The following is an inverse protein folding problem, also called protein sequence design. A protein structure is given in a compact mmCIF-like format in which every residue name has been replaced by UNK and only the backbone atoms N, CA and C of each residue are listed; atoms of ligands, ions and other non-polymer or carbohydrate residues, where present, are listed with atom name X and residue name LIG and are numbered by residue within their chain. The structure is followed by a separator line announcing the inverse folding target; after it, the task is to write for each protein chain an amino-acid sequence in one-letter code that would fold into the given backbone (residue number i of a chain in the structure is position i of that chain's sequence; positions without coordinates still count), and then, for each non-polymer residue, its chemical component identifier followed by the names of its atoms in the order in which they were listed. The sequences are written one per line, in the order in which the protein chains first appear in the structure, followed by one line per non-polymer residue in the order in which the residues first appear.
data_IF_467415978693
#
_entry.id   IF_467415978693
#
_cell.length_a   1.000
_cell.length_b   1.000
_cell.length_c   1.000
_cell.angle_alpha   90.00
_cell.angle_beta   90.00
_cell.angle_gamma   90.00
#
_symmetry.space_group_name_H-M   'P 1'
#
loop_
_entity.id
_entity.type
_entity.pdbx_description
1 polymer ?
#
# COMPACT_ATOMS: atom_id res chain seq x y z
N UNK A 1 -9.88 -23.90 -15.83
CA UNK A 1 -10.23 -22.17 -16.35
C UNK A 1 -10.64 -21.46 -15.52
N UNK A 2 -10.03 -21.69 -14.51
CA UNK A 2 -11.10 -20.76 -12.52
C UNK A 2 -10.24 -20.06 -12.11
N UNK A 3 -8.81 -20.04 -12.03
CA UNK A 3 -7.99 -19.11 -11.00
C UNK A 3 -7.49 -18.03 -11.92
N UNK A 4 -7.40 -17.62 -12.77
CA UNK A 4 -6.35 -16.72 -14.01
C UNK A 4 -7.47 -15.60 -13.91
N UNK A 5 -8.61 -15.86 -14.23
CA UNK A 5 -9.70 -14.78 -14.40
C UNK A 5 -10.40 -14.21 -13.17
N UNK A 6 -10.09 -14.69 -11.94
CA UNK A 6 -10.58 -14.16 -10.65
C UNK A 6 -9.96 -13.17 -10.52
N UNK A 7 -8.61 -13.20 -10.72
CA UNK A 7 -7.45 -12.40 -9.81
C UNK A 7 -7.50 -10.94 -11.04
N UNK A 8 -7.46 -11.39 -12.29
CA UNK A 8 -7.51 -10.48 -13.51
C UNK A 8 -8.55 -9.70 -13.18
N UNK A 9 -9.85 -10.01 -12.41
CA UNK A 9 -11.03 -9.25 -12.28
C UNK A 9 -11.00 -8.74 -11.28
N UNK A 10 -10.49 -8.81 -10.36
CA UNK A 10 -10.23 -8.37 -9.04
C UNK A 10 -9.17 -6.91 -9.02
N UNK A 11 -8.35 -7.23 -10.07
CA UNK A 11 -7.16 -5.90 -10.54
C UNK A 11 -7.65 -5.05 -11.54
N UNK A 12 -8.78 -4.86 -12.06
CA UNK A 12 -9.77 -4.04 -12.75
C UNK A 12 -10.58 -3.36 -11.72
N UNK A 13 -10.71 -3.88 -10.66
CA UNK A 13 -12.40 -3.87 -9.91
C UNK A 13 -11.53 -2.76 -8.47
N UNK A 14 -12.02 -1.48 -8.32
CA UNK A 14 -11.52 -0.01 -7.43
C UNK A 14 -11.91 -0.64 -6.35
N UNK A 15 -13.00 -1.35 -5.75
CA UNK A 15 -13.64 -2.07 -4.40
C UNK A 15 -13.00 -3.30 -4.20
N UNK A 16 -12.03 -4.25 -4.76
CA UNK A 16 -11.46 -5.21 -4.92
C UNK A 16 -9.87 -4.00 -4.45
N UNK A 17 -9.44 -3.74 -4.62
CA UNK A 17 -8.26 -2.44 -4.67
C UNK A 17 -8.37 -2.18 -3.08
N UNK A 18 -9.81 -1.61 -3.06
CA UNK A 18 -9.50 -1.52 -1.63
C UNK A 18 -9.61 -1.79 -0.87
N UNK A 19 -10.24 -3.32 -0.91
CA UNK A 19 -10.34 -3.88 0.38
C UNK A 19 -8.72 -4.99 0.56
N UNK A 20 -8.13 -5.02 -0.53
CA UNK A 20 -6.87 -5.54 -0.31
C UNK A 20 -5.92 -4.67 0.16
N UNK A 21 -6.07 -3.22 -0.53
CA UNK A 21 -5.33 -2.17 0.04
C UNK A 21 -5.67 -1.88 1.97
N UNK A 22 -6.87 -2.31 2.22
CA UNK A 22 -7.21 -2.09 3.73
C UNK A 22 -6.79 -3.33 4.80
N UNK A 23 -6.54 -4.22 3.62
CA UNK A 23 -6.14 -5.60 4.32
C UNK A 23 -4.39 -5.70 4.42
N UNK A 24 -3.73 -4.61 3.90
CA UNK A 24 -2.55 -4.29 3.57
C UNK A 24 -2.14 -3.70 4.83
N UNK A 25 -2.84 -2.40 5.03
CA UNK A 25 -3.00 -1.26 6.30
C UNK A 25 -3.04 -2.19 7.52
N UNK A 26 -3.96 -3.21 7.49
CA UNK A 26 -4.06 -3.83 8.41
C UNK A 26 -3.04 -5.24 9.05
N UNK A 27 -2.11 -5.37 8.09
CA UNK A 27 -1.03 -6.09 8.36
C UNK A 27 0.56 -5.56 9.15
N UNK A 28 0.33 -4.30 8.00
CA UNK A 28 1.67 -3.69 8.45
C UNK A 28 1.00 -3.10 9.98
N UNK A 29 -0.11 -2.75 10.14
CA UNK A 29 -0.57 -2.12 11.78
C UNK A 29 -0.33 -3.09 12.88
N UNK A 30 -0.20 -4.73 12.64
CA UNK A 30 -0.27 -5.60 13.11
C UNK A 30 0.98 -5.69 13.36
N UNK A 31 1.35 -6.02 12.36
CA UNK A 31 3.14 -6.47 12.44
C UNK A 31 4.18 -5.53 12.88
N UNK A 32 3.97 -4.20 12.73
CA UNK A 32 5.45 -3.46 13.35
C UNK A 32 4.44 -2.37 14.36
N UNK A 33 3.28 -2.31 14.84
CA UNK A 33 2.89 -1.63 16.11
C UNK A 33 2.15 -2.13 16.43
N UNK A 34 1.96 -3.49 16.64
CA UNK A 34 1.52 -4.70 17.82
C UNK A 34 -0.03 -4.28 17.77
N UNK A 35 -0.70 -3.06 17.19
CA UNK A 35 -1.94 -3.18 17.54
C UNK A 35 -3.11 -3.89 16.68
N UNK A 36 -3.90 -4.58 17.29
CA UNK A 36 -4.66 -6.31 16.68
C UNK A 36 -5.72 -5.51 16.52
N UNK A 37 -6.01 -4.47 16.83
CA UNK A 37 -7.53 -3.58 16.33
C UNK A 37 -7.09 -2.08 16.18
N UNK A 38 -8.19 -1.67 15.09
CA UNK A 38 -8.04 -0.13 15.33
C UNK A 38 -8.51 0.50 16.18
N UNK A 39 -9.41 -0.06 17.04
CA UNK A 39 -9.69 0.93 18.09
C UNK A 39 -9.04 0.54 19.85
N UNK A 40 -7.57 0.34 19.30
CA UNK A 40 -6.50 -0.05 20.15
C UNK A 40 -5.47 1.26 19.67
N UNK A 41 -5.79 2.28 19.18
CA UNK A 41 -5.22 3.30 18.43
C UNK A 41 -4.48 4.02 19.68
N UNK A 42 -4.61 4.18 21.12
CA UNK A 42 -4.98 4.93 22.24
C UNK A 42 -3.55 3.48 22.64
N UNK A 43 -2.61 2.66 22.52
CA UNK A 43 -1.80 2.22 23.15
C UNK A 43 -0.34 2.48 22.32
N UNK A 44 -0.84 2.73 20.78
CA UNK A 44 0.09 3.23 19.72
C UNK A 44 -0.45 3.98 18.55
N UNK A 45 -0.17 5.02 18.23
CA UNK A 45 -0.88 5.81 17.13
C UNK A 45 0.31 5.62 15.88
N UNK A 46 -0.59 4.50 14.71
CA UNK A 46 0.20 4.44 13.98
C UNK A 46 0.63 5.37 12.84
N UNK A 47 1.58 6.01 12.19
CA UNK A 47 1.64 6.98 11.35
C UNK A 47 0.88 7.02 10.44
N UNK A 48 0.85 7.89 9.68
CA UNK A 48 -0.14 8.23 8.61
C UNK A 48 0.58 6.93 7.11
N UNK A 49 -0.52 6.65 6.66
CA UNK A 49 -0.43 5.50 5.40
C UNK A 49 -1.39 5.78 4.20
N UNK A 50 -0.81 6.58 3.52
CA UNK A 50 -1.51 6.63 2.19
C UNK A 50 -1.41 6.15 1.19
N UNK A 51 -2.31 5.27 0.78
CA UNK A 51 -2.63 4.77 -0.23
C UNK A 51 -3.45 5.28 -1.23
N UNK A 52 -2.69 5.15 -2.63
CA UNK A 52 -3.28 5.65 -3.60
C UNK A 52 -3.31 3.88 -4.96
N UNK A 53 -4.44 4.57 -5.68
CA UNK A 53 -4.91 3.61 -6.94
C UNK A 53 -4.80 4.63 -8.23
N UNK A 54 -3.95 3.68 -8.88
CA UNK A 54 -3.39 4.23 -10.25
C UNK A 54 -3.68 3.24 -11.34
N UNK A 55 -4.42 3.95 -12.39
CA UNK A 55 -5.19 3.08 -13.63
C UNK A 55 -4.21 2.49 -14.64
N UNK A 56 -3.20 1.77 -14.53
CA UNK A 56 -2.35 1.40 -15.62
C UNK A 56 -3.06 1.50 -16.80
N UNK A 57 -2.15 1.06 -18.20
CA UNK A 57 -2.43 0.96 -19.24
C UNK A 57 -3.31 0.15 -19.90
N UNK A 58 -3.09 -1.13 -19.05
CA UNK A 58 -3.88 -2.03 -19.16
C UNK A 58 -5.26 -2.34 -18.56
N UNK A 59 -5.77 -1.64 -18.35
CA UNK A 59 -7.09 -1.50 -17.77
C UNK A 59 -6.97 -2.08 -15.97
N UNK A 60 -5.40 -2.38 -16.09
CA UNK A 60 -5.12 -2.67 -14.59
C UNK A 60 -4.77 -1.64 -13.32
N UNK A 61 -5.62 -1.65 -12.35
CA UNK A 61 -5.05 -0.87 -11.14
C UNK A 61 -3.87 -1.16 -10.24
N UNK A 62 -3.03 -0.47 -10.44
CA UNK A 62 -1.43 -0.12 -9.42
C UNK A 62 -1.99 0.09 -8.18
N UNK A 63 -1.58 -0.21 -7.33
CA UNK A 63 -1.51 -0.14 -5.54
C UNK A 63 -0.16 0.73 -5.45
N UNK A 64 -0.27 2.08 -4.42
CA UNK A 64 0.61 2.67 -4.22
C UNK A 64 0.79 2.67 -2.77
N UNK A 65 1.31 2.73 -2.18
CA UNK A 65 1.65 3.21 -0.44
C UNK A 65 2.99 4.04 -0.31
N UNK A 66 2.15 4.98 0.22
CA UNK A 66 3.17 6.29 0.59
C UNK A 66 3.35 6.26 2.62
N UNK A 67 4.57 5.90 2.84
CA UNK A 67 4.52 5.91 4.44
C UNK A 67 5.71 7.32 4.04
N UNK A 68 5.00 8.28 5.12
CA UNK A 68 6.12 9.82 5.40
C UNK A 68 6.73 9.29 6.35
N UNK A 69 7.25 8.05 7.34
CA UNK A 69 7.76 8.31 8.34
C UNK A 69 8.17 6.41 7.43
N UNK A 70 9.33 6.25 8.46
CA UNK A 70 9.86 4.57 8.03
C UNK A 70 8.98 3.81 9.21
N UNK A 71 8.76 2.49 8.77
CA UNK A 71 7.87 1.71 9.68
C UNK A 71 9.23 1.27 11.26
N UNK A 72 9.18 2.09 12.02
CA UNK A 72 10.68 1.98 12.86
C UNK A 72 12.00 1.74 12.34
N UNK A 73 12.14 -0.10 12.72
CA UNK A 73 13.62 -0.17 12.00
C UNK A 73 14.01 -0.56 11.29
N UNK A 74 12.86 -0.13 9.84
CA UNK A 74 13.16 -0.52 8.31
C UNK A 74 13.61 0.73 7.78
N UNK A 75 14.34 1.57 7.96
CA UNK A 75 15.11 2.82 7.97
C UNK A 75 16.10 2.78 6.48
N UNK A 76 15.89 1.65 5.67
CA UNK A 76 16.57 1.62 4.56
C UNK A 76 15.52 1.08 3.57
N UNK A 77 15.91 1.33 2.12
CA UNK A 77 14.83 0.96 0.99
C UNK A 77 15.24 -0.90 1.06
N UNK A 78 16.76 -1.09 1.45
CA UNK A 78 16.69 -2.34 1.42
C UNK A 78 15.95 -3.15 2.65
N UNK A 79 16.20 -3.02 3.88
CA UNK A 79 15.30 -3.44 4.94
C UNK A 79 14.02 -3.64 4.64
N UNK A 80 13.37 -2.69 4.29
CA UNK A 80 11.67 -2.30 3.70
C UNK A 80 11.55 -3.03 2.37
N UNK A 81 12.17 -3.55 1.52
CA UNK A 81 12.28 -4.27 0.05
C UNK A 81 12.06 -6.07 1.15
N UNK A 82 13.01 -6.03 1.85
CA UNK A 82 13.20 -7.36 2.99
C UNK A 82 11.85 -7.69 3.51
N UNK A 83 11.32 -6.81 3.80
CA UNK A 83 10.21 -7.19 4.74
C UNK A 83 8.93 -7.08 4.06
N UNK A 84 9.11 -6.52 2.99
CA UNK A 84 8.21 -6.62 2.12
C UNK A 84 7.53 -7.83 1.31
N UNK A 85 9.30 -7.98 0.16
CA UNK A 85 9.58 -9.86 0.08
C UNK A 85 9.12 -10.70 1.00
N UNK A 86 9.22 -10.97 2.18
CA UNK A 86 9.29 -12.14 2.87
C UNK A 86 8.06 -11.82 3.34
N UNK A 87 7.33 -10.99 4.46
CA UNK A 87 6.40 -10.88 5.16
C UNK A 87 5.31 -10.88 4.13
N UNK A 88 5.15 -9.64 3.71
CA UNK A 88 3.81 -8.93 2.95
C UNK A 88 3.36 -10.02 1.99
N UNK A 89 4.25 -10.34 1.05
CA UNK A 89 4.07 -11.73 0.01
C UNK A 89 3.26 -13.04 -0.07
N UNK A 90 3.57 -13.40 1.27
CA UNK A 90 3.67 -14.44 1.98
C UNK A 90 2.10 -14.29 3.16
N UNK A 91 1.74 -13.45 3.55
CA UNK A 91 0.68 -13.10 4.38
C UNK A 91 -0.53 -12.06 3.12
N UNK A 92 0.06 -11.32 2.31
CA UNK A 92 -1.20 -10.65 1.54
C UNK A 92 -0.92 -11.12 0.09
N UNK A 93 -2.52 -12.03 -0.60
CA UNK A 93 -2.71 -12.74 -1.20
C UNK A 93 -2.94 -12.05 -2.63
N UNK A 94 -3.39 -11.02 -2.65
CA UNK A 94 -3.07 -10.10 -3.41
C UNK A 94 -1.79 -9.60 -4.04
N UNK A 95 -0.68 -9.87 -3.65
CA UNK A 95 0.47 -9.47 -3.89
C UNK A 95 1.34 -11.02 -4.16
N UNK A 96 0.86 -12.27 -3.77
CA UNK A 96 1.04 -13.53 -3.98
C UNK A 96 0.79 -13.91 -5.47
N UNK A 97 2.14 -14.05 -6.55
CA UNK A 97 2.37 -14.19 -7.80
C UNK A 97 2.20 -12.93 -8.84
N UNK A 98 2.42 -11.66 -7.82
CA UNK A 98 2.60 -10.29 -8.63
C UNK A 98 4.21 -10.36 -8.50
N UNK A 99 4.78 -9.08 -9.77
CA UNK A 99 6.21 -8.91 -9.45
C UNK A 99 6.12 -8.19 -8.23
N UNK A 100 7.95 -8.27 -7.44
CA UNK A 100 8.19 -7.49 -6.25
C UNK A 100 7.75 -6.42 -5.89
N UNK A 101 7.02 -5.63 -5.20
CA UNK A 101 6.55 -4.67 -4.72
C UNK A 101 8.12 -3.60 -5.25
N UNK A 102 7.70 -2.76 -5.92
CA UNK A 102 9.27 -1.57 -5.87
C UNK A 102 9.41 -0.69 -4.71
N UNK A 103 10.17 -0.94 -4.45
CA UNK A 103 10.57 0.09 -2.60
C UNK A 103 11.16 1.17 -3.61
N UNK A 104 11.43 2.36 -3.06
CA UNK A 104 11.77 3.43 -3.71
C UNK A 104 12.13 4.71 -1.74
N UNK A 105 13.25 5.20 -1.58
CA UNK A 105 13.06 6.44 -1.35
C UNK A 105 12.13 7.79 -1.93
N UNK A 106 11.21 8.44 -1.98
CA UNK A 106 10.67 9.66 -2.56
C UNK A 106 11.13 10.97 -1.43
N UNK A 107 11.84 11.91 -2.17
CA UNK A 107 12.87 13.22 -1.40
C UNK A 107 11.94 14.13 -1.79
N UNK A 108 11.26 14.45 -2.82
CA UNK A 108 10.61 15.57 -2.99
C UNK A 108 9.36 15.49 -4.16
N UNK A 109 8.78 16.42 -4.42
CA UNK A 109 7.45 16.58 -5.05
C UNK A 109 7.15 15.82 -6.39
N UNK A 110 8.60 15.92 -6.98
CA UNK A 110 8.62 15.80 -8.38
C UNK A 110 8.63 14.09 -8.08
N UNK A 111 9.90 13.35 -7.27
CA UNK A 111 9.63 11.65 -7.34
C UNK A 111 8.37 11.24 -6.48
N UNK A 112 7.56 12.37 -5.75
CA UNK A 112 6.46 11.62 -5.21
C UNK A 112 5.28 11.48 -6.68
N UNK A 113 5.02 12.76 -7.45
CA UNK A 113 4.67 12.30 -8.64
C UNK A 113 4.60 11.13 -9.38
N UNK A 114 6.45 11.05 -9.78
CA UNK A 114 6.86 9.98 -10.53
C UNK A 114 6.73 8.73 -10.32
N UNK A 115 6.56 8.94 -8.67
CA UNK A 115 6.14 7.16 -7.73
C UNK A 115 4.72 6.98 -8.16
N UNK A 116 3.42 7.79 -8.12
CA UNK A 116 2.44 7.57 -8.06
C UNK A 116 1.57 7.66 -9.18
N UNK A 117 1.74 8.35 -10.25
CA UNK A 117 2.03 7.92 -11.75
C UNK A 117 3.07 7.02 -12.55
N UNK A 118 3.45 6.36 -11.59
CA UNK A 118 4.63 5.16 -12.49
C UNK A 118 4.13 4.39 -13.84
N UNK A 119 3.08 4.61 -13.99
CA UNK A 119 2.41 3.09 -15.03
C UNK A 119 1.86 4.05 -15.92
N UNK A 120 1.20 5.55 -15.88
CA UNK A 120 0.36 5.84 -16.90
C UNK A 120 0.46 7.39 -16.10
N UNK A 121 -0.17 8.36 -17.01
CA UNK A 121 -0.83 9.77 -17.22
C UNK A 121 -1.18 10.47 -15.46
N UNK A 122 -1.19 11.68 -15.05
CA UNK A 122 -1.79 11.97 -13.18
C UNK A 122 -3.67 11.36 -13.32
N UNK A 123 -4.35 12.07 -14.98
CA UNK A 123 -5.36 11.68 -14.79
C UNK A 123 -6.10 10.86 -14.34
N UNK A 124 -5.80 9.84 -13.46
CA UNK A 124 -6.45 8.11 -13.08
C UNK A 124 -5.65 7.74 -11.90
N UNK A 125 -5.17 8.52 -10.98
CA UNK A 125 -4.65 8.54 -10.03
C UNK A 125 -5.92 9.14 -8.62
N UNK A 126 -6.05 7.94 -7.97
CA UNK A 126 -7.01 8.14 -6.82
C UNK A 126 -6.65 8.16 -5.57
N UNK A 127 -7.17 8.95 -4.16
CA UNK A 127 -6.30 8.71 -3.15
C UNK A 127 -7.50 7.60 -2.63
N UNK A 128 -6.91 6.29 -2.21
CA UNK A 128 -8.17 5.53 -1.32
C UNK A 128 -8.28 5.94 0.24
N UNK A 129 -9.02 6.63 0.33
CA UNK A 129 -9.85 7.48 1.70
C UNK A 129 -10.31 6.24 2.60
N UNK A 130 -10.95 4.89 2.09
CA UNK A 130 -10.93 4.25 3.21
C UNK A 130 -9.70 3.08 3.71
N UNK A 131 -8.74 2.78 2.84
CA UNK A 131 -7.65 2.24 3.40
C UNK A 131 -6.43 2.92 3.78
N UNK A 132 -6.49 4.09 3.49
CA UNK A 132 -5.86 5.21 3.92
C UNK A 132 -5.85 5.26 5.88
N UNK A 133 -4.64 5.75 6.43
CA UNK A 133 -4.69 6.93 7.81
C UNK A 133 -4.05 7.83 8.14
N UNK A 134 -5.21 8.84 8.15
CA UNK A 134 -4.71 10.33 8.44
C UNK A 134 -4.22 10.00 9.67
N UNK A 135 -3.24 10.98 10.20
CA UNK A 135 -3.08 11.46 11.68
C UNK A 135 -3.87 12.50 11.77
N UNK A 136 -5.09 12.79 12.72
CA UNK A 136 -5.38 13.76 13.13
C UNK A 136 -4.49 14.21 13.57
N UNK A 137 -4.19 16.14 13.74
CA UNK A 137 -3.23 16.63 13.93
C UNK A 137 -3.50 16.86 15.60
N UNK A 138 -2.94 16.56 16.59
CA UNK A 138 -3.10 16.62 18.29
C UNK A 138 -3.19 18.13 18.56
N UNK A 139 -4.19 18.65 18.52
CA UNK A 139 -4.59 20.07 18.90
C UNK A 139 -4.06 19.95 20.49
#
# INVERSE_FOLDING_TARGET
MGSYNYYKRRRSDIDSMSTDNQHMRSLIIRRHYGIQRLNQAWRSAPPPMLFFVEEGKDVQLHGHLLLPKPLGKYDSVECMTAEWKLYMTKHAKCLSRQRPPHVCSVTDAVGLIGYLTKETSSQRMALDVMASNFVSPSF
#
